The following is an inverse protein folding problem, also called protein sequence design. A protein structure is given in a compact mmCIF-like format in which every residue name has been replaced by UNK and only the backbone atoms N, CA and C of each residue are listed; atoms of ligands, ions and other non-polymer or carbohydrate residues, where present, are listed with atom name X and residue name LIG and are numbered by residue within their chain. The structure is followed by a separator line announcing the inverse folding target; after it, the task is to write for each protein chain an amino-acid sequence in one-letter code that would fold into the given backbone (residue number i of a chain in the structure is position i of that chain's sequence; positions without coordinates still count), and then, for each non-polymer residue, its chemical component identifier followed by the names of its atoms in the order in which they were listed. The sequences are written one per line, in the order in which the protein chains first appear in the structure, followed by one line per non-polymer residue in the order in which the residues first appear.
data_IF_751210270165
#
_entry.id   IF_751210270165
#
_cell.length_a   1.000
_cell.length_b   1.000
_cell.length_c   1.000
_cell.angle_alpha   90.00
_cell.angle_beta   90.00
_cell.angle_gamma   90.00
#
_symmetry.space_group_name_H-M   'P 1'
#
loop_
_entity.id
_entity.type
_entity.pdbx_description
1 polymer ?
#
# COMPACT_ATOMS: atom_id res chain seq x y z
N UNK A 1 65.38 23.71 20.77
CA UNK A 1 64.04 23.40 20.97
C UNK A 1 63.60 22.54 20.36
N UNK A 2 63.80 20.94 20.91
CA UNK A 2 64.04 20.19 20.57
C UNK A 2 62.28 19.59 19.72
N UNK A 3 61.71 19.84 19.15
CA UNK A 3 60.15 19.52 18.96
C UNK A 3 60.13 18.45 18.99
N UNK A 4 58.92 17.61 19.83
CA UNK A 4 58.25 16.10 20.01
C UNK A 4 58.21 15.57 18.95
N UNK A 5 58.48 14.79 18.75
CA UNK A 5 57.83 13.92 17.13
C UNK A 5 56.38 13.49 17.39
N UNK A 6 56.08 14.11 16.11
CA UNK A 6 54.27 13.32 15.58
C UNK A 6 54.10 12.27 16.11
N UNK A 7 53.55 12.53 17.47
CA UNK A 7 52.88 10.07 18.16
C UNK A 7 51.78 10.47 16.98
N UNK A 8 52.30 9.07 16.16
CA UNK A 8 51.66 8.37 14.88
C UNK A 8 50.62 8.00 15.59
N UNK A 9 48.90 8.67 15.90
CA UNK A 9 47.90 8.71 16.48
C UNK A 9 47.10 7.86 15.11
N UNK A 10 47.43 8.78 14.04
CA UNK A 10 46.44 8.78 12.58
C UNK A 10 46.67 7.85 11.72
N UNK A 11 46.18 7.25 11.05
CA UNK A 11 46.10 6.34 9.88
C UNK A 11 47.03 6.76 8.73
N UNK A 12 47.88 6.18 8.36
CA UNK A 12 48.89 6.43 7.26
C UNK A 12 48.08 6.64 6.15
N UNK A 13 48.16 7.78 5.24
CA UNK A 13 46.61 7.66 3.90
C UNK A 13 48.19 8.32 2.74
N UNK A 14 47.71 7.88 1.50
CA UNK A 14 48.50 8.45 0.33
C UNK A 14 47.82 10.02 0.40
N UNK A 15 48.98 10.51 0.32
CA UNK A 15 48.68 12.38 0.11
C UNK A 15 48.50 12.89 -1.35
N UNK A 16 47.32 13.43 -1.67
CA UNK A 16 46.80 14.11 -3.08
C UNK A 16 47.84 14.04 -3.63
N UNK A 17 48.08 13.87 -4.74
CA UNK A 17 48.99 14.13 -5.74
C UNK A 17 48.74 15.73 -6.57
N UNK A 18 50.23 16.68 -6.40
CA UNK A 18 49.80 17.80 -6.92
C UNK A 18 50.19 18.11 -8.44
N UNK A 19 49.35 18.94 -9.09
CA UNK A 19 50.26 18.71 -10.64
C UNK A 19 51.83 19.55 -10.90
N UNK A 20 51.41 20.75 -9.86
CA UNK A 20 53.00 21.60 -9.42
C UNK A 20 53.40 21.74 -8.33
N UNK A 21 54.36 21.60 -8.48
CA UNK A 21 55.17 22.03 -7.25
C UNK A 21 55.86 23.18 -7.01
N UNK A 22 55.20 23.79 -5.38
CA UNK A 22 54.88 24.86 -5.49
C UNK A 22 55.63 25.33 -3.87
N UNK A 23 56.63 26.12 -3.52
CA UNK A 23 57.32 26.45 -2.52
C UNK A 23 56.46 26.35 -1.20
N UNK A 24 55.17 26.89 -1.67
CA UNK A 24 54.16 27.44 -0.91
C UNK A 24 53.13 25.87 -1.19
N UNK A 25 53.34 25.27 -1.49
CA UNK A 25 52.66 23.89 -1.82
C UNK A 25 51.83 23.13 -0.80
N UNK A 26 50.94 22.50 -1.17
CA UNK A 26 50.36 21.13 -0.38
C UNK A 26 51.47 19.61 -0.55
N UNK A 27 52.05 19.82 -0.10
CA UNK A 27 53.29 18.92 -0.63
C UNK A 27 52.99 17.60 0.71
N UNK A 28 53.37 16.66 0.68
CA UNK A 28 52.59 15.40 1.14
C UNK A 28 52.96 15.57 2.99
N UNK A 29 54.55 16.28 2.84
CA UNK A 29 54.74 16.15 4.75
C UNK A 29 53.42 17.26 4.97
N UNK A 30 53.26 17.99 4.08
CA UNK A 30 52.07 19.17 4.91
C UNK A 30 50.63 18.73 5.13
N UNK A 31 50.40 17.80 3.93
CA UNK A 31 49.08 17.39 4.27
C UNK A 31 48.93 15.98 5.44
N UNK A 32 50.30 15.86 5.46
CA UNK A 32 50.39 14.97 6.95
C UNK A 32 49.98 15.66 8.31
N UNK A 33 51.15 16.58 8.26
CA UNK A 33 51.03 17.29 9.05
C UNK A 33 49.53 18.49 9.49
N UNK A 34 48.87 18.43 8.47
CA UNK A 34 47.55 19.22 8.49
C UNK A 34 46.74 18.45 9.40
N UNK A 35 46.70 17.05 8.63
CA UNK A 35 45.46 16.27 9.53
C UNK A 35 45.87 15.47 10.82
N UNK A 36 46.94 15.47 11.26
CA UNK A 36 47.53 15.76 12.70
C UNK A 36 46.99 17.14 13.21
N UNK A 37 47.29 18.07 12.70
CA UNK A 37 47.09 19.55 13.13
C UNK A 37 45.54 19.56 13.25
N UNK A 38 44.82 18.95 12.50
CA UNK A 38 43.48 18.64 12.83
C UNK A 38 42.93 17.40 13.53
N UNK A 39 43.53 17.03 13.76
CA UNK A 39 43.10 15.44 15.04
C UNK A 39 43.57 16.39 16.30
N UNK A 40 44.48 17.80 16.28
CA UNK A 40 44.77 17.66 17.73
C UNK A 40 43.84 19.18 18.03
N UNK A 41 43.43 19.64 16.90
CA UNK A 41 42.59 21.03 17.26
C UNK A 41 40.82 20.72 16.71
N UNK A 42 40.42 19.74 15.93
CA UNK A 42 38.93 20.00 15.78
C UNK A 42 38.76 20.87 14.48
N UNK A 43 39.63 21.98 14.81
CA UNK A 43 39.48 23.38 13.78
C UNK A 43 40.25 23.67 12.31
N UNK A 44 39.63 23.29 11.25
CA UNK A 44 40.22 23.85 10.18
C UNK A 44 40.78 25.12 9.62
N UNK A 45 40.60 25.74 10.22
CA UNK A 45 41.17 26.83 10.00
C UNK A 45 42.46 27.16 11.02
N UNK A 46 42.37 26.10 12.31
CA UNK A 46 43.76 26.53 13.49
C UNK A 46 44.50 25.58 12.45
N UNK A 47 43.84 24.50 12.17
CA UNK A 47 44.87 23.32 11.37
C UNK A 47 45.91 24.02 10.40
N UNK A 48 44.84 24.94 9.48
CA UNK A 48 45.66 25.40 8.54
C UNK A 48 46.39 26.29 8.65
N UNK A 49 46.48 27.09 10.00
CA UNK A 49 47.25 28.35 10.37
C UNK A 49 48.60 27.38 10.59
N UNK A 50 48.61 26.01 11.49
CA UNK A 50 49.43 25.53 12.06
C UNK A 50 50.40 24.99 11.06
N UNK A 51 49.93 24.58 10.15
CA UNK A 51 50.74 24.05 8.80
C UNK A 51 51.15 25.46 7.75
N UNK A 52 50.66 26.54 8.07
CA UNK A 52 51.23 28.36 7.29
C UNK A 52 50.35 27.84 5.64
N UNK A 53 49.33 26.98 6.07
CA UNK A 53 48.26 27.57 4.57
C UNK A 53 46.81 28.10 4.59
N UNK A 54 46.36 28.19 3.55
CA UNK A 54 44.97 28.72 3.62
C UNK A 54 44.20 28.09 3.72
N UNK A 55 43.07 27.42 4.25
CA UNK A 55 41.68 26.90 4.45
C UNK A 55 41.16 26.43 3.24
N UNK A 56 40.96 27.42 2.03
CA UNK A 56 40.51 27.40 1.25
C UNK A 56 41.48 25.96 0.52
N UNK A 57 42.67 26.22 0.46
CA UNK A 57 43.65 25.19 -0.07
C UNK A 57 43.33 23.70 0.50
N UNK A 58 43.10 23.32 1.77
CA UNK A 58 42.73 22.18 2.28
C UNK A 58 41.21 21.78 2.17
N UNK A 59 40.22 22.71 1.61
CA UNK A 59 39.25 22.46 1.25
C UNK A 59 39.51 21.73 -0.33
N UNK A 60 39.98 22.47 -1.33
CA UNK A 60 40.90 21.79 -2.34
C UNK A 60 41.52 20.93 -2.70
N UNK A 61 41.74 20.64 -1.93
CA UNK A 61 42.41 19.05 -1.63
C UNK A 61 41.24 17.95 -1.37
N UNK A 62 40.26 18.13 -0.11
CA UNK A 62 39.25 17.47 0.23
C UNK A 62 38.23 17.24 -1.28
N UNK A 63 38.24 17.86 -2.12
CA UNK A 63 37.59 18.03 -3.39
C UNK A 63 37.90 17.40 -4.41
N UNK A 64 39.16 16.61 -4.68
CA UNK A 64 40.25 15.82 -5.50
C UNK A 64 40.03 14.38 -5.84
N UNK A 65 39.60 14.44 -7.43
CA UNK A 65 39.31 13.11 -7.52
C UNK A 65 39.87 12.02 -7.06
N UNK A 66 41.42 11.86 -6.70
CA UNK A 66 42.07 10.94 -5.79
C UNK A 66 42.51 11.34 -4.34
N UNK A 67 41.68 12.22 -3.50
CA UNK A 67 41.29 12.15 -2.21
C UNK A 67 40.50 11.31 -1.79
N UNK A 68 39.98 9.84 -1.99
CA UNK A 68 39.60 9.23 -1.32
C UNK A 68 40.32 8.96 0.34
N UNK A 69 41.26 8.08 0.11
CA UNK A 69 42.37 8.04 1.98
C UNK A 69 42.59 9.42 2.31
N UNK A 70 42.55 10.69 1.58
CA UNK A 70 42.92 12.58 2.53
C UNK A 70 41.66 12.15 3.39
N UNK A 71 40.42 12.29 2.50
CA UNK A 71 39.29 12.32 2.79
C UNK A 71 38.69 11.44 4.44
N UNK A 72 39.30 10.00 4.10
CA UNK A 72 39.03 9.01 5.17
C UNK A 72 40.19 9.65 6.23
N UNK A 73 40.99 10.08 5.65
CA UNK A 73 41.94 10.71 7.41
C UNK A 73 41.47 11.79 7.48
N UNK A 74 40.93 12.33 7.28
CA UNK A 74 40.04 13.98 7.16
C UNK A 74 39.24 13.52 8.45
N UNK A 75 38.25 12.94 8.40
CA UNK A 75 36.78 12.67 8.43
C UNK A 75 37.05 11.86 9.91
N UNK A 76 38.21 10.56 10.09
CA UNK A 76 39.02 10.11 11.35
C UNK A 76 39.47 11.37 11.99
N UNK A 77 40.34 12.31 11.42
CA UNK A 77 40.72 13.60 12.75
C UNK A 77 40.13 14.14 13.25
N UNK A 78 38.77 15.11 12.18
CA UNK A 78 37.63 15.31 12.88
C UNK A 78 37.08 14.79 14.12
N UNK A 79 36.67 13.07 14.22
CA UNK A 79 36.17 12.69 15.09
C UNK A 79 37.29 12.84 16.36
N UNK A 80 37.92 12.73 16.33
CA UNK A 80 39.29 12.88 17.24
C UNK A 80 39.56 14.11 18.08
N UNK A 81 39.56 15.02 16.80
CA UNK A 81 39.32 16.35 17.61
C UNK A 81 38.45 16.82 18.32
N UNK A 82 37.02 16.49 18.08
CA UNK A 82 35.60 16.25 18.06
C UNK A 82 35.65 16.22 20.10
N UNK A 83 36.06 14.47 19.99
CA UNK A 83 36.09 13.93 21.10
C UNK A 83 37.21 14.97 22.31
N UNK A 84 38.05 15.90 21.92
CA UNK A 84 39.28 16.54 22.32
C UNK A 84 38.29 17.80 23.23
N UNK A 85 37.60 18.26 21.79
CA UNK A 85 36.71 19.01 22.51
C UNK A 85 35.96 19.31 23.69
N UNK A 86 34.72 18.06 23.43
CA UNK A 86 34.23 17.53 24.28
C UNK A 86 34.70 17.31 25.64
N UNK A 87 35.87 16.98 25.45
CA UNK A 87 36.58 16.95 26.79
C UNK A 87 37.03 18.34 27.59
N UNK A 88 37.42 19.17 26.38
CA UNK A 88 37.61 20.89 27.63
C UNK A 88 36.04 21.27 27.48
N UNK A 89 35.25 21.12 26.66
CA UNK A 89 34.17 21.75 27.09
C UNK A 89 33.51 20.95 28.64
N UNK A 90 33.78 19.39 28.99
CA UNK A 90 33.54 19.16 30.07
C UNK A 90 34.45 19.62 31.10
N UNK A 91 35.31 19.59 31.20
CA UNK A 91 36.37 20.36 32.27
C UNK A 91 35.86 21.94 32.26
N UNK A 92 35.56 22.32 31.05
CA UNK A 92 34.75 24.06 31.83
C UNK A 92 33.50 23.61 32.04
N UNK A 93 32.49 23.29 32.03
CA UNK A 93 31.32 22.39 32.45
C UNK A 93 31.39 22.40 33.85
N UNK A 94 32.12 21.88 34.44
CA UNK A 94 33.04 21.41 35.77
C UNK A 94 33.09 22.26 36.23
N UNK A 95 34.28 22.56 35.83
CA UNK A 95 35.37 23.75 36.86
C UNK A 95 35.05 25.15 36.50
N UNK A 96 34.02 25.82 35.77
CA UNK A 96 33.63 27.16 35.25
C UNK A 96 35.14 27.51 34.40
N UNK A 97 35.32 28.65 33.86
CA UNK A 97 35.86 29.74 33.49
C UNK A 97 36.78 30.66 34.16
N UNK A 98 37.91 31.09 34.27
CA UNK A 98 38.38 31.76 34.93
C UNK A 98 37.88 33.46 33.89
N UNK A 99 37.04 34.35 34.90
CA UNK A 99 36.96 35.77 33.94
C UNK A 99 37.96 36.80 34.36
N UNK A 100 38.77 37.29 33.74
CA UNK A 100 39.12 38.60 34.52
C UNK A 100 38.06 39.71 34.97
N UNK A 101 37.95 40.66 36.16
CA UNK A 101 37.26 41.39 36.93
C UNK A 101 38.02 42.84 36.72
N UNK A 102 37.74 43.69 35.74
CA UNK A 102 38.51 45.11 35.72
C UNK A 102 37.70 46.12 36.64
N UNK A 103 38.26 47.27 37.12
CA UNK A 103 37.39 48.09 37.42
C UNK A 103 38.75 49.65 37.21
N UNK A 104 37.58 50.55 37.00
CA UNK A 104 38.38 51.44 36.30
C UNK A 104 39.44 51.62 35.40
N UNK A 105 39.37 50.73 34.63
CA UNK A 105 40.46 50.69 33.53
C UNK A 105 41.51 49.26 34.00
N UNK A 106 41.79 49.17 35.65
CA UNK A 106 42.59 48.08 36.18
C UNK A 106 42.31 46.72 36.25
N UNK A 107 42.98 45.93 36.00
CA UNK A 107 42.65 44.26 36.33
C UNK A 107 42.89 44.24 37.78
N UNK A 108 41.53 43.72 38.65
CA UNK A 108 41.42 43.96 39.82
C UNK A 108 41.23 42.62 40.49
N UNK A 109 40.76 41.69 39.66
CA UNK A 109 41.12 40.15 40.03
C UNK A 109 40.79 39.05 39.01
N UNK A 110 40.41 37.98 39.51
CA UNK A 110 39.09 36.87 38.34
C UNK A 110 38.16 36.30 39.42
N UNK A 111 37.04 36.05 38.28
CA UNK A 111 35.94 35.47 38.82
C UNK A 111 35.79 34.31 38.25
N UNK A 112 35.63 33.54 38.63
CA UNK A 112 35.09 31.81 38.64
C UNK A 112 33.51 31.92 37.73
N UNK A 113 33.27 31.51 36.39
CA UNK A 113 31.61 31.50 36.08
C UNK A 113 31.74 29.83 35.43
N UNK A 114 30.32 29.59 36.03
CA UNK A 114 30.08 28.37 35.64
C UNK A 114 28.69 28.72 34.34
N UNK A 115 28.44 27.84 33.45
CA UNK A 115 28.15 27.84 32.28
C UNK A 115 26.84 26.78 32.19
N UNK A 116 26.05 26.83 33.11
CA UNK A 116 25.19 25.88 33.06
C UNK A 116 24.35 25.02 31.83
N UNK A 117 24.15 26.02 31.33
CA UNK A 117 23.71 25.97 29.78
C UNK A 117 24.56 24.73 29.32
N UNK A 118 25.87 25.19 29.30
CA UNK A 118 27.09 24.04 28.66
C UNK A 118 27.17 22.53 28.96
N UNK A 119 26.38 22.75 30.90
CA UNK A 119 26.67 21.62 31.30
C UNK A 119 25.31 20.88 30.85
N UNK A 120 24.01 21.81 30.95
CA UNK A 120 23.01 20.78 30.20
C UNK A 120 22.78 20.46 29.27
N UNK A 121 23.52 21.08 28.65
CA UNK A 121 23.66 20.74 26.91
C UNK A 121 24.36 19.50 26.66
N UNK A 122 25.32 19.00 27.69
CA UNK A 122 26.40 18.12 27.84
C UNK A 122 25.76 16.93 28.13
N UNK A 123 25.17 17.16 29.49
CA UNK A 123 23.87 16.28 30.08
C UNK A 123 23.02 15.19 28.83
N UNK A 124 22.66 16.39 28.19
CA UNK A 124 21.30 15.71 27.20
C UNK A 124 21.82 14.99 25.88
N UNK A 125 22.67 15.40 25.59
CA UNK A 125 23.67 14.85 24.17
C UNK A 125 24.68 13.51 24.84
N UNK A 126 25.06 13.06 25.73
CA UNK A 126 25.73 11.90 26.47
C UNK A 126 24.73 10.80 27.38
N UNK A 127 23.40 11.72 27.87
CA UNK A 127 22.47 10.64 28.73
C UNK A 127 21.08 11.38 28.42
N UNK A 128 20.52 11.00 27.12
CA UNK A 128 19.03 11.44 26.48
C UNK A 128 18.32 11.05 27.18
N UNK A 129 18.11 9.59 27.48
CA UNK A 129 17.50 8.98 27.85
C UNK A 129 17.41 9.56 29.20
N UNK A 130 18.20 9.75 30.22
CA UNK A 130 18.34 10.54 31.77
C UNK A 130 17.62 11.96 31.45
N UNK A 131 18.27 12.90 30.67
CA UNK A 131 17.86 14.27 30.89
C UNK A 131 17.28 14.72 29.43
N UNK A 132 17.61 14.40 28.34
CA UNK A 132 16.54 14.89 27.29
C UNK A 132 14.99 14.52 27.73
N UNK A 133 14.71 15.31 28.73
CA UNK A 133 13.59 15.68 29.27
C UNK A 133 12.37 15.44 28.41
N UNK A 134 11.48 14.67 28.24
CA UNK A 134 10.79 14.07 27.20
C UNK A 134 9.73 15.60 26.59
N UNK A 135 11.05 16.08 25.40
CA UNK A 135 9.98 16.79 24.49
C UNK A 135 10.67 16.77 22.82
N UNK A 136 9.89 15.60 22.37
CA UNK A 136 10.07 15.46 21.24
C UNK A 136 10.39 16.75 19.92
N UNK A 137 11.81 16.87 19.35
CA UNK A 137 11.97 17.68 18.78
C UNK A 137 10.43 18.22 18.24
N UNK A 138 10.03 19.42 18.50
CA UNK A 138 9.23 20.36 17.63
C UNK A 138 9.14 20.10 16.18
N UNK A 139 7.96 19.21 15.67
CA UNK A 139 8.00 18.89 14.22
C UNK A 139 8.22 20.25 13.61
N UNK A 140 9.50 20.22 12.12
CA UNK A 140 9.52 21.29 11.70
C UNK A 140 8.02 21.79 10.86
N UNK A 141 7.96 22.39 9.45
CA UNK A 141 6.70 22.67 8.99
C UNK A 141 6.99 21.52 7.83
N UNK A 142 8.01 21.12 7.17
CA UNK A 142 7.92 20.01 6.20
C UNK A 142 7.65 18.43 7.05
N UNK A 143 7.75 18.49 8.60
CA UNK A 143 7.61 17.33 9.23
C UNK A 143 6.05 17.74 9.47
N UNK A 144 5.27 18.50 9.38
CA UNK A 144 3.66 18.95 9.54
C UNK A 144 3.08 19.05 7.98
N UNK A 145 3.87 19.29 7.33
CA UNK A 145 3.11 18.97 5.81
C UNK A 145 3.09 17.14 5.44
N UNK A 146 4.26 16.32 5.60
CA UNK A 146 4.10 14.87 5.66
C UNK A 146 2.83 14.54 6.27
N UNK A 147 3.07 15.04 7.75
CA UNK A 147 2.17 14.77 8.75
C UNK A 147 0.67 14.57 8.50
N UNK A 148 0.09 15.63 7.69
CA UNK A 148 -0.94 16.31 7.00
C UNK A 148 -1.67 15.14 5.64
N UNK A 149 -0.19 15.11 4.92
CA UNK A 149 -0.03 14.24 3.62
C UNK A 149 -0.70 12.63 4.16
N UNK A 150 0.33 12.20 5.06
CA UNK A 150 -0.11 11.04 5.76
C UNK A 150 -1.36 10.49 6.49
N UNK A 151 -1.99 11.61 7.15
CA UNK A 151 -3.64 11.97 7.49
C UNK A 151 -4.28 11.49 6.55
N UNK A 152 -4.13 12.31 5.33
CA UNK A 152 -5.06 12.27 4.27
C UNK A 152 -5.09 10.54 3.67
N UNK A 153 -3.56 10.00 3.50
CA UNK A 153 -3.84 8.70 3.00
C UNK A 153 -4.25 7.78 4.03
N UNK A 154 -4.10 8.00 5.11
CA UNK A 154 -5.02 7.25 6.20
C UNK A 154 -6.26 7.10 6.21
N UNK A 155 -7.04 8.18 5.77
CA UNK A 155 -8.15 7.86 5.84
C UNK A 155 -8.88 8.12 5.19
N UNK A 156 -8.22 8.05 3.55
CA UNK A 156 -8.39 7.45 2.19
C UNK A 156 -8.53 5.98 2.38
N UNK A 157 -7.76 5.15 2.64
CA UNK A 157 -7.65 3.83 2.81
C UNK A 157 -8.53 3.48 4.07
N UNK A 158 -8.79 4.43 5.15
CA UNK A 158 -9.94 3.63 6.33
C UNK A 158 -11.00 3.87 5.43
N UNK A 159 -11.34 4.92 4.61
CA UNK A 159 -12.49 5.08 4.33
C UNK A 159 -13.02 3.93 2.91
N UNK A 160 -11.59 3.43 1.94
CA UNK A 160 -12.41 2.96 1.30
C UNK A 160 -12.39 1.39 2.01
N UNK A 161 -11.33 0.71 3.12
CA UNK A 161 -11.68 -0.18 3.80
C UNK A 161 -12.86 -0.82 4.44
N UNK A 162 -13.48 0.63 5.24
CA UNK A 162 -14.41 0.75 5.73
C UNK A 162 -15.81 0.56 4.81
N UNK A 163 -15.88 0.73 3.50
CA UNK A 163 -16.11 0.58 2.57
C UNK A 163 -16.85 -0.98 2.17
N UNK A 164 -16.01 -1.26 1.79
CA UNK A 164 -15.03 -3.10 1.25
C UNK A 164 -16.01 -3.35 2.55
N UNK A 165 -15.63 -3.59 4.11
CA UNK A 165 -16.48 -3.78 4.98
C UNK A 165 -18.03 -4.03 4.73
N UNK A 166 -18.50 -2.75 4.95
CA UNK A 166 -19.41 -2.65 5.11
C UNK A 166 -20.59 -3.44 3.66
N UNK A 167 -19.68 -3.37 2.30
CA UNK A 167 -20.19 -4.35 1.24
C UNK A 167 -19.95 -5.84 1.30
N UNK A 168 -19.19 -6.12 2.13
CA UNK A 168 -19.29 -7.70 2.37
C UNK A 168 -20.51 -7.77 3.30
N UNK A 169 -20.73 -7.09 4.62
CA UNK A 169 -21.84 -6.95 5.48
C UNK A 169 -23.12 -7.12 5.05
N UNK A 170 -23.10 -6.55 4.03
CA UNK A 170 -24.41 -5.80 3.33
C UNK A 170 -24.57 -7.25 2.24
N UNK A 171 -23.58 -7.38 1.75
CA UNK A 171 -23.73 -8.79 1.14
C UNK A 171 -24.31 -10.09 1.69
N UNK A 172 -23.53 -10.40 2.71
CA UNK A 172 -24.04 -11.61 3.67
C UNK A 172 -24.92 -11.23 4.54
N UNK A 173 -25.67 -10.05 4.87
CA UNK A 173 -27.29 -10.15 5.33
C UNK A 173 -27.94 -9.86 4.28
N UNK A 174 -27.47 -9.45 2.91
CA UNK A 174 -28.51 -9.85 1.86
C UNK A 174 -28.20 -11.63 1.51
N UNK A 175 -27.54 -12.64 1.81
CA UNK A 175 -27.35 -13.88 1.40
C UNK A 175 -27.99 -14.31 2.84
N UNK A 176 -27.68 -14.01 3.87
CA UNK A 176 -28.58 -14.49 4.90
C UNK A 176 -30.04 -14.05 4.92
N UNK A 177 -30.70 -13.19 4.78
CA UNK A 177 -32.31 -13.08 4.57
C UNK A 177 -33.04 -13.55 3.08
N UNK A 178 -31.87 -13.86 1.81
CA UNK A 178 -32.43 -15.07 1.20
C UNK A 178 -32.15 -16.20 1.53
N UNK A 179 -31.45 -17.10 2.29
CA UNK A 179 -31.37 -18.17 3.08
C UNK A 179 -32.71 -18.29 4.02
N UNK A 180 -33.08 -17.23 4.77
CA UNK A 180 -34.03 -17.61 5.77
C UNK A 180 -35.38 -17.43 4.75
N UNK A 181 -35.50 -16.45 3.85
CA UNK A 181 -37.01 -16.60 3.09
C UNK A 181 -36.47 -17.69 2.55
N UNK A 182 -36.04 -18.84 1.85
CA UNK A 182 -35.86 -19.72 1.09
C UNK A 182 -36.62 -21.09 2.26
N UNK A 183 -35.76 -20.73 3.52
CA UNK A 183 -36.28 -21.90 4.65
C UNK A 183 -37.41 -21.42 5.05
N UNK A 184 -38.14 -20.32 5.37
CA UNK A 184 -39.38 -20.35 5.42
C UNK A 184 -40.43 -20.61 4.27
N UNK A 185 -40.39 -20.48 3.02
CA UNK A 185 -40.96 -21.02 1.81
C UNK A 185 -41.16 -22.45 1.95
N UNK A 186 -39.78 -23.07 2.05
CA UNK A 186 -39.20 -24.17 2.36
C UNK A 186 -40.29 -24.81 3.17
N UNK A 187 -40.87 -24.28 4.83
CA UNK A 187 -41.71 -24.79 5.66
C UNK A 187 -43.29 -24.44 5.47
N UNK A 188 -43.16 -23.46 4.81
CA UNK A 188 -44.30 -23.27 4.00
C UNK A 188 -44.93 -24.73 3.22
N UNK A 189 -44.15 -25.08 2.67
CA UNK A 189 -44.08 -26.17 1.35
C UNK A 189 -44.60 -26.92 2.12
N UNK A 190 -43.40 -27.44 2.77
CA UNK A 190 -43.59 -28.49 3.61
C UNK A 190 -45.08 -29.21 4.30
N UNK A 191 -45.17 -28.06 4.96
CA UNK A 191 -46.83 -28.06 6.05
C UNK A 191 -47.73 -28.01 4.67
N UNK A 192 -48.34 -27.57 3.86
CA UNK A 192 -49.00 -28.00 2.42
C UNK A 192 -49.17 -29.29 2.17
N UNK A 193 -47.84 -29.54 1.79
CA UNK A 193 -47.34 -31.13 1.11
C UNK A 193 -47.85 -31.96 2.36
N UNK A 194 -47.64 -32.19 3.71
CA UNK A 194 -47.91 -33.15 4.55
C UNK A 194 -49.59 -32.91 4.50
N UNK A 195 -50.48 -31.70 4.48
CA UNK A 195 -51.89 -31.65 4.49
C UNK A 195 -52.48 -32.21 3.02
N UNK A 196 -51.84 -32.78 2.48
CA UNK A 196 -52.42 -33.43 1.09
C UNK A 196 -52.53 -34.71 1.13
N UNK A 197 -53.57 -35.59 0.90
CA UNK A 197 -54.30 -36.59 0.89
C UNK A 197 -53.11 -37.86 0.18
N UNK A 198 -53.17 -39.02 0.16
CA UNK A 198 -52.12 -39.58 0.02
C UNK A 198 -52.17 -39.73 -2.08
N UNK A 199 -53.31 -39.33 -2.30
CA UNK A 199 -53.47 -39.75 -4.14
C UNK A 199 -52.95 -38.44 -4.33
N UNK A 200 -53.06 -36.77 -4.08
CA UNK A 200 -52.54 -35.95 -4.75
C UNK A 200 -51.17 -35.94 -4.61
N UNK A 201 -50.23 -36.17 -3.54
CA UNK A 201 -48.90 -36.27 -3.15
C UNK A 201 -48.34 -37.03 -4.17
N UNK A 202 -49.28 -38.55 -4.54
CA UNK A 202 -48.77 -39.41 -5.91
C UNK A 202 -48.68 -38.74 -7.15
N UNK A 203 -49.90 -37.43 -7.29
CA UNK A 203 -50.04 -37.05 -8.62
C UNK A 203 -48.50 -35.94 -8.47
N UNK A 204 -48.43 -35.31 -7.35
CA UNK A 204 -47.86 -34.11 -7.60
C UNK A 204 -45.84 -34.78 -7.70
N UNK A 205 -45.64 -35.96 -7.19
CA UNK A 205 -44.34 -36.39 -7.60
C UNK A 205 -44.30 -36.70 -8.94
N UNK A 206 -45.62 -37.37 -9.57
CA UNK A 206 -45.52 -37.79 -11.01
C UNK A 206 -45.17 -36.12 -12.12
N UNK A 207 -46.01 -35.38 -11.12
CA UNK A 207 -45.95 -34.30 -12.02
C UNK A 207 -44.63 -33.30 -11.80
N UNK A 208 -43.96 -33.36 -10.68
CA UNK A 208 -42.49 -33.38 -10.55
C UNK A 208 -41.38 -34.08 -11.67
N UNK A 209 -41.46 -35.45 -10.92
CA UNK A 209 -40.67 -36.32 -12.38
C UNK A 209 -40.93 -36.12 -13.49
N UNK A 210 -41.89 -35.43 -14.17
CA UNK A 210 -41.91 -34.86 -15.54
C UNK A 210 -41.67 -33.50 -15.92
N UNK A 211 -41.89 -32.82 -15.00
CA UNK A 211 -41.46 -31.08 -15.33
C UNK A 211 -39.94 -31.17 -15.13
N UNK A 212 -39.14 -32.11 -14.14
CA UNK A 212 -37.48 -31.98 -14.36
C UNK A 212 -37.13 -32.95 -15.58
N UNK A 213 -38.10 -34.46 -16.00
CA UNK A 213 -37.50 -34.93 -17.34
C UNK A 213 -37.54 -33.78 -18.75
N UNK A 214 -38.48 -32.85 -18.69
CA UNK A 214 -38.73 -31.75 -19.63
C UNK A 214 -37.63 -30.19 -19.03
N UNK A 215 -36.88 -30.19 -17.84
CA UNK A 215 -35.74 -29.05 -17.95
C UNK A 215 -35.17 -29.03 -18.82
N UNK A 216 -34.86 -29.78 -19.61
CA UNK A 216 -33.63 -29.79 -20.25
C UNK A 216 -34.36 -29.25 -21.82
N UNK A 217 -35.33 -30.18 -21.93
CA UNK A 217 -35.71 -29.72 -23.43
C UNK A 217 -36.70 -28.00 -23.40
N UNK A 218 -37.22 -27.57 -22.16
CA UNK A 218 -37.67 -26.03 -21.88
C UNK A 218 -36.60 -25.08 -21.43
N UNK A 219 -34.85 -25.96 -21.25
CA UNK A 219 -34.01 -24.99 -21.01
C UNK A 219 -33.86 -24.52 -23.05
N UNK A 220 -33.47 -25.92 -23.47
CA UNK A 220 -33.77 -25.43 -24.80
C UNK A 220 -34.37 -24.76 -25.40
N UNK A 221 -35.68 -24.70 -25.14
CA UNK A 221 -37.15 -23.88 -25.97
C UNK A 221 -36.62 -22.26 -25.65
N UNK A 222 -35.80 -22.13 -24.39
CA UNK A 222 -35.65 -20.95 -23.56
C UNK A 222 -33.83 -20.53 -24.67
N UNK A 223 -33.22 -20.85 -24.76
CA UNK A 223 -32.19 -20.53 -25.73
C UNK A 223 -32.39 -20.35 -27.68
N UNK A 224 -33.13 -20.99 -27.71
CA UNK A 224 -33.82 -20.93 -29.08
C UNK A 224 -33.46 -19.78 -29.72
N UNK A 225 -33.98 -18.80 -29.01
CA UNK A 225 -33.83 -16.83 -29.51
C UNK A 225 -32.71 -16.94 -29.42
N UNK A 226 -31.74 -16.93 -28.94
CA UNK A 226 -30.32 -17.35 -28.80
C UNK A 226 -29.28 -17.70 -30.05
N UNK A 227 -29.76 -19.47 -30.22
CA UNK A 227 -29.26 -19.77 -31.01
C UNK A 227 -29.63 -19.29 -32.45
N UNK A 228 -30.51 -18.88 -32.58
CA UNK A 228 -31.29 -18.01 -33.99
C UNK A 228 -30.26 -16.60 -34.26
N UNK A 229 -29.98 -16.16 -33.31
CA UNK A 229 -28.98 -15.00 -32.84
C UNK A 229 -27.83 -15.53 -33.92
N UNK A 230 -27.05 -16.30 -32.94
CA UNK A 230 -25.65 -16.74 -32.97
C UNK A 230 -25.70 -16.85 -34.46
N UNK A 231 -26.56 -18.36 -35.16
CA UNK A 231 -26.58 -18.61 -36.36
C UNK A 231 -26.57 -17.32 -37.84
N UNK A 232 -27.59 -16.46 -37.77
CA UNK A 232 -27.59 -15.13 -37.83
C UNK A 232 -26.04 -14.91 -38.24
N UNK A 233 -25.32 -14.42 -37.03
CA UNK A 233 -23.85 -13.39 -36.84
C UNK A 233 -23.05 -14.56 -37.78
N UNK A 234 -23.32 -16.00 -37.35
CA UNK A 234 -22.03 -16.90 -38.42
C UNK A 234 -22.36 -16.93 -39.93
N UNK A 235 -23.38 -16.71 -39.83
CA UNK A 235 -23.66 -16.61 -41.54
C UNK A 235 -23.75 -15.31 -41.92
N UNK A 236 -23.32 -13.81 -41.05
CA UNK A 236 -22.66 -12.81 -41.75
C UNK A 236 -21.31 -12.65 -41.61
N UNK A 237 -20.19 -13.64 -40.95
CA UNK A 237 -19.11 -13.85 -41.31
C UNK A 237 -18.64 -14.82 -41.64
N UNK A 238 -19.36 -15.55 -42.71
CA UNK A 238 -18.53 -16.59 -43.81
C UNK A 238 -18.06 -16.12 -44.75
N UNK A 239 -16.78 -17.03 -44.73
CA UNK A 239 -15.85 -16.07 -45.77
C UNK A 239 -15.54 -16.98 -47.03
N UNK A 240 -16.09 -18.19 -46.90
CA UNK A 240 -15.52 -19.16 -48.27
C UNK A 240 -17.51 -19.39 -48.24
N UNK A 241 -17.72 -19.99 -49.20
CA UNK A 241 -19.28 -20.57 -50.24
C UNK A 241 -19.73 -22.33 -49.18
N UNK A 242 -19.13 -22.94 -49.27
CA UNK A 242 -19.22 -23.97 -48.63
C UNK A 242 -19.96 -23.69 -46.79
N UNK A 243 -19.11 -22.33 -46.29
CA UNK A 243 -19.08 -21.90 -44.66
C UNK A 243 -20.69 -21.15 -45.03
N UNK A 244 -20.84 -20.67 -46.05
CA UNK A 244 -21.77 -19.64 -46.19
C UNK A 244 -23.44 -20.52 -46.33
N UNK A 245 -22.95 -21.61 -46.88
CA UNK A 245 -24.39 -22.93 -47.07
C UNK A 245 -24.63 -23.69 -45.94
N UNK A 246 -23.69 -24.27 -45.35
CA UNK A 246 -23.49 -24.59 -43.96
C UNK A 246 -24.11 -23.27 -43.04
N UNK A 247 -23.93 -22.34 -42.75
CA UNK A 247 -24.66 -21.45 -41.93
C UNK A 247 -25.63 -21.04 -42.17
N UNK A 248 -26.45 -21.03 -43.91
CA UNK A 248 -27.59 -20.95 -44.25
C UNK A 248 -28.61 -22.06 -43.45
N UNK A 249 -28.44 -23.06 -43.39
CA UNK A 249 -28.76 -24.12 -42.99
C UNK A 249 -29.15 -24.10 -41.74
N UNK A 250 -28.14 -23.80 -41.33
CA UNK A 250 -27.81 -23.28 -39.51
C UNK A 250 -29.15 -22.43 -39.29
N UNK A 251 -28.71 -21.64 -40.01
CA UNK A 251 -30.40 -20.41 -39.39
C UNK A 251 -31.41 -21.05 -40.14
N UNK A 252 -31.57 -21.69 -40.89
CA UNK A 252 -33.03 -22.00 -41.48
C UNK A 252 -33.70 -23.66 -40.68
N UNK A 253 -32.36 -23.96 -39.35
CA UNK A 253 -33.00 -25.24 -39.15
C UNK A 253 -33.26 -24.21 -37.17
N UNK A 254 -32.69 -22.93 -36.85
CA UNK A 254 -33.02 -22.57 -35.68
C UNK A 254 -34.46 -21.36 -35.67
N UNK A 255 -34.41 -21.41 -37.13
CA UNK A 255 -36.00 -20.47 -37.39
C UNK A 255 -37.20 -21.28 -37.20
N UNK A 256 -37.05 -22.67 -37.61
CA UNK A 256 -38.00 -24.13 -37.32
C UNK A 256 -38.01 -24.41 -36.54
N UNK A 257 -37.12 -24.38 -35.14
CA UNK A 257 -37.01 -24.69 -34.06
C UNK A 257 -37.49 -23.67 -33.20
N UNK A 258 -37.41 -22.44 -33.25
CA UNK A 258 -38.06 -21.29 -33.04
C UNK A 258 -39.30 -21.31 -33.07
N UNK A 259 -40.25 -21.37 -34.05
CA UNK A 259 -41.41 -21.60 -34.87
C UNK A 259 -42.16 -22.53 -34.23
N UNK A 260 -41.39 -23.74 -34.35
CA UNK A 260 -42.10 -24.74 -33.35
C UNK A 260 -42.27 -24.75 -31.82
N UNK A 261 -41.44 -24.02 -30.95
CA UNK A 261 -41.75 -23.69 -30.20
C UNK A 261 -42.72 -22.61 -29.72
N UNK A 262 -42.68 -21.46 -30.08
CA UNK A 262 -43.66 -20.44 -30.46
C UNK A 262 -44.89 -20.55 -31.02
N UNK A 263 -45.19 -21.85 -31.29
CA UNK A 263 -46.81 -22.49 -32.06
C UNK A 263 -47.10 -23.43 -30.30
N UNK A 264 -46.31 -23.99 -29.88
CA UNK A 264 -46.03 -24.93 -28.89
C UNK A 264 -46.60 -24.30 -27.60
N UNK A 265 -45.97 -23.03 -27.69
CA UNK A 265 -46.26 -22.01 -25.96
C UNK A 265 -47.67 -21.35 -26.29
N UNK A 266 -48.05 -20.82 -27.79
CA UNK A 266 -49.37 -20.09 -28.17
C UNK A 266 -50.77 -21.44 -27.67
N UNK A 267 -50.25 -22.77 -28.66
CA UNK A 267 -51.45 -23.53 -27.57
C UNK A 267 -51.49 -24.07 -26.40
N UNK A 268 -50.30 -23.95 -25.73
CA UNK A 268 -50.46 -23.83 -23.99
C UNK A 268 -50.93 -22.87 -23.74
N UNK A 269 -50.71 -21.74 -23.92
CA UNK A 269 -51.68 -20.38 -23.49
C UNK A 269 -53.12 -20.50 -23.94
N UNK A 270 -53.58 -21.44 -24.88
CA UNK A 270 -54.83 -20.99 -25.08
C UNK A 270 -55.25 -22.00 -24.50
N UNK A 271 -55.11 -23.57 -23.89
CA UNK A 271 -54.98 -24.48 -23.25
C UNK A 271 -55.50 -23.42 -21.13
N UNK A 272 -54.11 -22.80 -21.24
CA UNK A 272 -54.30 -22.29 -20.21
C UNK A 272 -55.55 -21.41 -19.81
N UNK A 273 -55.81 -20.68 -20.66
CA UNK A 273 -57.09 -19.42 -20.59
C UNK A 273 -58.14 -20.48 -20.60
N UNK A 274 -58.12 -21.71 -21.41
CA UNK A 274 -59.49 -22.40 -21.00
C UNK A 274 -59.74 -22.77 -19.83
N UNK A 275 -58.62 -23.53 -19.17
CA UNK A 275 -58.93 -24.23 -17.78
C UNK A 275 -59.45 -22.77 -17.07
N UNK A 276 -58.04 -21.82 -16.88
CA UNK A 276 -58.62 -20.46 -15.45
C UNK A 276 -59.88 -20.38 -15.83
N UNK A 277 -60.53 -20.25 -17.06
CA UNK A 277 -62.24 -20.04 -17.17
C UNK A 277 -63.30 -20.97 -16.39
N UNK A 278 -62.97 -22.12 -16.76
CA UNK A 278 -63.65 -23.24 -16.64
C UNK A 278 -64.00 -23.32 -14.68
N UNK A 279 -62.46 -23.02 -13.87
CA UNK A 279 -62.20 -23.72 -12.34
C UNK A 279 -62.63 -22.10 -11.93
N UNK A 280 -63.75 -22.37 -11.16
CA UNK A 280 -64.08 -21.54 -10.10
C UNK A 280 -62.67 -20.64 -8.93
N UNK A 281 -61.94 -21.39 -8.55
CA UNK A 281 -60.91 -21.41 -7.35
C UNK A 281 -59.56 -21.21 -8.59
N UNK A 282 -59.60 -21.23 -9.47
CA UNK A 282 -58.24 -21.06 -10.31
C UNK A 282 -57.33 -19.70 -9.72
N UNK A 283 -57.83 -18.50 -9.26
CA UNK A 283 -57.32 -17.60 -8.80
C UNK A 283 -56.77 -17.79 -7.44
N UNK A 284 -56.85 -18.84 -6.68
CA UNK A 284 -56.58 -18.94 -5.75
C UNK A 284 -54.64 -19.98 -5.84
N UNK A 285 -54.76 -21.12 -6.76
CA UNK A 285 -53.93 -21.58 -6.99
C UNK A 285 -52.34 -20.99 -7.86
N UNK A 286 -53.11 -19.88 -8.68
CA UNK A 286 -52.42 -18.50 -9.23
C UNK A 286 -51.07 -17.75 -8.51
N UNK A 287 -50.91 -18.11 -7.08
CA UNK A 287 -50.53 -16.82 -5.90
C UNK A 287 -49.84 -17.98 -5.46
N UNK A 288 -50.19 -19.47 -5.25
CA UNK A 288 -49.08 -20.73 -4.90
C UNK A 288 -48.12 -21.20 -6.21
N UNK A 289 -48.90 -20.53 -7.36
CA UNK A 289 -47.43 -21.09 -8.25
C UNK A 289 -46.68 -20.19 -8.86
N UNK A 290 -47.18 -19.21 -8.55
CA UNK A 290 -46.55 -17.86 -9.03
C UNK A 290 -45.55 -17.92 -7.68
N UNK A 291 -45.25 -18.11 -6.73
CA UNK A 291 -44.76 -17.85 -5.40
C UNK A 291 -43.41 -19.24 -5.11
N UNK A 292 -44.26 -20.17 -5.93
CA UNK A 292 -43.37 -22.00 -5.95
C UNK A 292 -42.37 -21.83 -7.06
N UNK A 293 -43.08 -21.81 -8.34
CA UNK A 293 -42.65 -21.67 -9.48
C UNK A 293 -41.05 -20.56 -9.67
N UNK A 294 -41.20 -19.19 -9.15
CA UNK A 294 -40.26 -18.66 -9.00
C UNK A 294 -38.93 -18.98 -8.41
N UNK A 295 -39.31 -19.53 -7.17
CA UNK A 295 -38.20 -20.27 -6.49
C UNK A 295 -37.32 -21.16 -6.78
N UNK A 296 -37.89 -22.29 -7.82
CA UNK A 296 -37.17 -23.58 -8.21
C UNK A 296 -36.31 -22.77 -9.64
N UNK A 297 -36.60 -21.45 -9.95
CA UNK A 297 -35.57 -21.13 -11.05
C UNK A 297 -34.82 -20.20 -10.64
N UNK A 298 -34.43 -20.25 -9.53
CA UNK A 298 -33.09 -19.72 -8.47
C UNK A 298 -31.98 -20.03 -8.35
N UNK A 299 -31.22 -21.18 -9.39
CA UNK A 299 -30.05 -22.05 -8.87
C UNK A 299 -29.69 -22.22 -10.71
N UNK A 300 -28.38 -21.30 -10.65
CA UNK A 300 -28.27 -21.57 -12.24
C UNK A 300 -27.16 -19.93 -12.52
N UNK A 301 -26.65 -19.90 -11.72
CA UNK A 301 -25.48 -18.09 -11.86
C UNK A 301 -24.52 -17.91 -11.10
N UNK A 302 -23.89 -18.73 -10.80
CA UNK A 302 -22.17 -18.43 -10.42
C UNK A 302 -21.32 -19.51 -11.32
N UNK A 303 -20.60 -18.57 -12.00
CA UNK A 303 -18.76 -18.77 -12.00
C UNK A 303 -18.69 -19.42 -13.41
N UNK A 304 -18.99 -18.83 -14.55
CA UNK A 304 -17.62 -19.28 -15.74
C UNK A 304 -17.07 -17.54 -15.01
N UNK A 305 -15.20 -17.88 -14.72
CA UNK A 305 -14.22 -17.30 -14.84
C UNK A 305 -13.31 -17.76 -15.19
N UNK A 306 -12.90 -17.80 -16.06
CA UNK A 306 -11.39 -17.67 -16.52
C UNK A 306 -10.78 -16.50 -18.00
#
# INVERSE_FOLDING_TARGET
MDQPKPQQFLPQFTPVPRAKDRHNGWKPEVQRAFIEALAETGSVKSAARRVGRAEVGAYLLRRHPEAHEFRAAWDIALDIGMRRIEDVAMDRALHGVETPVYSYGKLVGTRRVYNDYLLMFMLRNRAPERFAGGQAKAMNAVDQMELTRLKKQWRKEWEAESKRERAIRDNEQARQSESNLIEGIASMHQRWFTELGPRSRAAYRSFREIELAEEEERRDMRWSDIDLEIAQEDLAQAGDHWEEEEARDAVTLAERTRSAHEADRAAAEAEYAEWFTQERRAKVWWVIDVVFGALSRGDGGEEEGE
#
